data_IF_726921417750
#
_entry.id   IF_726921417750
#
_cell.length_a   1.000
_cell.length_b   1.000
_cell.length_c   1.000
_cell.angle_alpha   90.00
_cell.angle_beta   90.00
_cell.angle_gamma   90.00
#
_symmetry.space_group_name_H-M   'P 1'
#
loop_
_entity.id
_entity.type
_entity.pdbx_description
1 polymer ?
#
# COMPACT_ATOMS: atom_id res chain seq x y z
N UNK A 1 16.75 16.17 13.47
CA UNK A 1 17.57 15.94 11.96
C UNK A 1 16.98 14.24 11.57
N UNK A 2 16.33 14.43 10.51
CA UNK A 2 15.57 13.33 9.93
C UNK A 2 16.77 12.34 9.61
N UNK A 3 16.88 11.14 9.94
CA UNK A 3 17.68 9.78 9.31
C UNK A 3 17.41 9.87 8.09
N UNK A 4 18.65 10.16 7.22
CA UNK A 4 18.30 10.04 5.55
C UNK A 4 18.59 8.43 4.86
N UNK A 5 19.00 7.57 5.55
CA UNK A 5 18.87 6.47 5.45
C UNK A 5 17.46 5.68 5.60
N UNK A 6 16.89 4.39 4.64
CA UNK A 6 15.66 4.45 4.67
C UNK A 6 15.71 3.28 6.35
N UNK A 7 14.81 3.46 7.10
CA UNK A 7 14.83 2.39 8.29
C UNK A 7 14.75 0.78 8.06
N UNK A 8 14.51 0.46 6.88
CA UNK A 8 14.16 -1.03 6.29
C UNK A 8 16.00 -1.57 6.32
N UNK A 9 16.82 -0.74 5.53
CA UNK A 9 18.41 -1.00 5.32
C UNK A 9 18.84 -0.83 7.01
N UNK A 10 18.49 -0.30 7.32
CA UNK A 10 19.13 -0.66 9.31
C UNK A 10 18.47 -1.71 9.74
N UNK A 11 17.10 -1.73 9.39
CA UNK A 11 17.13 -3.23 10.40
C UNK A 11 18.12 -4.45 9.62
N UNK A 12 17.36 -4.31 8.05
CA UNK A 12 18.74 -5.67 7.15
C UNK A 12 20.21 -5.25 7.94
N UNK A 13 20.65 -4.01 8.31
CA UNK A 13 22.04 -4.34 8.74
C UNK A 13 22.12 -4.93 10.16
N UNK A 14 20.70 -4.77 10.78
CA UNK A 14 21.23 -5.22 12.04
C UNK A 14 21.11 -6.82 12.31
N UNK A 15 20.37 -7.42 11.22
CA UNK A 15 19.83 -8.77 11.13
C UNK A 15 20.94 -9.39 10.67
N UNK A 16 21.90 -8.96 9.48
CA UNK A 16 23.44 -9.37 9.34
C UNK A 16 24.30 -9.17 10.44
N UNK A 17 24.34 -8.18 11.50
CA UNK A 17 24.86 -7.78 12.83
C UNK A 17 24.92 -8.70 13.75
N UNK A 18 23.29 -9.28 13.95
CA UNK A 18 23.01 -9.95 15.03
C UNK A 18 23.68 -11.57 14.39
N UNK A 19 23.49 -11.76 13.43
CA UNK A 19 24.06 -13.23 12.46
C UNK A 19 25.89 -13.18 13.03
N UNK A 20 26.51 -12.44 12.32
CA UNK A 20 27.69 -11.97 12.42
C UNK A 20 28.04 -11.71 13.47
N UNK A 21 27.90 -11.41 14.87
CA UNK A 21 28.29 -10.77 16.26
C UNK A 21 27.43 -11.76 17.21
N UNK A 22 26.63 -12.89 16.57
CA UNK A 22 25.81 -13.94 17.59
C UNK A 22 25.28 -13.36 18.94
N UNK A 23 25.19 -12.17 18.17
CA UNK A 23 24.19 -11.48 19.32
C UNK A 23 22.42 -11.32 19.42
N UNK A 24 21.68 -10.89 20.30
CA UNK A 24 19.97 -11.01 20.08
C UNK A 24 20.09 -9.83 19.07
N UNK A 25 18.85 -10.19 18.22
CA UNK A 25 17.98 -9.55 17.49
C UNK A 25 18.10 -7.65 17.88
N UNK A 26 17.56 -7.63 18.68
CA UNK A 26 17.03 -6.50 19.39
C UNK A 26 18.86 -5.37 20.22
N UNK A 27 19.64 -6.81 20.39
CA UNK A 27 21.06 -5.71 20.59
C UNK A 27 21.66 -5.33 19.79
N UNK A 28 21.39 -6.07 18.50
CA UNK A 28 21.71 -5.33 16.94
C UNK A 28 20.74 -4.54 16.44
N UNK A 29 19.66 -4.15 16.86
CA UNK A 29 18.77 -3.03 16.90
C UNK A 29 19.60 -1.78 17.19
N UNK A 30 19.66 -1.86 18.77
CA UNK A 30 20.10 -1.01 19.49
C UNK A 30 21.59 -0.18 19.00
N UNK A 31 22.06 -1.50 18.34
CA UNK A 31 23.73 -0.70 18.34
C UNK A 31 23.62 0.02 16.87
N UNK A 32 22.51 -0.12 15.98
CA UNK A 32 22.61 0.15 14.72
C UNK A 32 21.85 1.00 15.06
N UNK A 33 20.72 1.39 15.81
CA UNK A 33 20.46 3.11 16.58
C UNK A 33 21.75 3.62 17.01
N UNK A 34 22.79 3.37 18.19
CA UNK A 34 23.83 3.76 18.32
C UNK A 34 24.94 4.66 17.60
N UNK A 35 24.64 3.75 16.43
CA UNK A 35 25.93 4.10 15.15
C UNK A 35 25.54 5.68 14.39
N UNK A 36 23.97 5.63 14.29
CA UNK A 36 23.27 7.13 14.34
C UNK A 36 22.40 7.81 14.92
N UNK A 37 23.20 7.59 15.85
CA UNK A 37 23.05 8.89 17.22
C UNK A 37 21.81 8.64 18.02
N UNK A 38 21.42 7.62 17.94
CA UNK A 38 20.10 7.56 18.90
C UNK A 38 20.77 6.44 20.48
N UNK A 39 19.87 6.35 21.28
CA UNK A 39 20.12 5.85 22.39
C UNK A 39 19.87 4.49 22.26
N UNK A 40 18.33 4.24 21.75
CA UNK A 40 17.59 2.74 21.21
C UNK A 40 17.11 2.99 20.40
N UNK A 41 16.73 1.83 19.80
CA UNK A 41 16.33 1.22 18.11
C UNK A 41 14.53 1.94 18.20
N UNK A 42 14.13 1.63 19.75
CA UNK A 42 12.70 2.73 19.96
C UNK A 42 12.82 4.62 19.21
N UNK A 43 13.76 4.85 20.15
CA UNK A 43 14.00 6.42 19.79
C UNK A 43 14.69 6.53 18.47
N UNK A 44 15.09 5.99 17.39
CA UNK A 44 15.85 6.02 16.49
C UNK A 44 14.76 5.80 15.54
N UNK A 45 13.79 4.67 15.20
CA UNK A 45 12.25 4.37 14.67
C UNK A 45 11.18 5.44 14.58
N UNK A 46 10.96 5.83 16.16
CA UNK A 46 10.26 7.13 16.56
C UNK A 46 10.66 8.39 15.65
N UNK A 47 12.06 8.64 15.20
CA UNK A 47 12.24 9.41 14.14
C UNK A 47 12.25 9.07 12.47
N UNK A 48 11.76 7.78 12.37
CA UNK A 48 11.32 7.45 11.19
C UNK A 48 9.88 8.06 11.02
N UNK A 49 9.29 8.76 10.35
CA UNK A 49 8.32 9.43 10.32
C UNK A 49 7.27 7.74 9.76
N UNK A 50 6.23 7.42 10.45
CA UNK A 50 5.39 6.54 10.18
C UNK A 50 4.87 6.77 8.77
N UNK A 51 4.98 7.88 8.37
CA UNK A 51 4.80 8.75 7.29
C UNK A 51 6.06 9.32 6.08
N UNK A 52 7.28 8.62 6.25
CA UNK A 52 8.12 8.35 4.97
C UNK A 52 7.80 7.97 4.06
N UNK A 53 7.79 6.72 4.34
CA UNK A 53 7.27 5.55 2.96
C UNK A 53 6.23 6.03 2.14
N UNK A 54 4.72 5.86 2.77
CA UNK A 54 3.78 6.00 2.25
C UNK A 54 3.63 7.67 1.18
N UNK A 55 4.42 8.45 1.54
CA UNK A 55 4.55 9.99 0.96
C UNK A 55 5.68 9.48 -0.06
N UNK A 56 6.77 8.53 -0.10
CA UNK A 56 7.29 8.45 -1.32
C UNK A 56 6.85 7.08 -2.20
N UNK A 57 5.61 6.73 -2.08
CA UNK A 57 5.14 5.97 -2.90
C UNK A 57 4.33 7.07 -3.45
N UNK A 58 3.16 7.44 -2.83
CA UNK A 58 2.02 8.60 -3.27
C UNK A 58 2.79 9.37 -4.35
N UNK A 59 4.01 9.80 -3.61
CA UNK A 59 4.38 11.16 -4.79
C UNK A 59 5.16 10.65 -6.28
N UNK A 60 5.53 9.65 -6.10
CA UNK A 60 6.43 8.69 -7.00
C UNK A 60 5.05 8.38 -8.02
N UNK A 61 3.41 9.06 -8.02
CA UNK A 61 2.78 8.52 -8.61
C UNK A 61 2.67 9.00 -9.46
N UNK A 62 3.00 8.76 -11.43
CA UNK A 62 2.64 9.65 -12.29
C UNK A 62 0.96 9.08 -12.24
N UNK A 63 -0.07 10.76 -13.25
CA UNK A 63 -1.47 10.56 -13.57
C UNK A 63 -1.50 9.29 -14.67
N UNK A 64 -2.61 8.53 -14.36
CA UNK A 64 -2.95 6.80 -14.86
C UNK A 64 -1.99 5.83 -14.91
N UNK A 65 -1.37 5.80 -13.21
CA UNK A 65 -0.56 4.75 -13.30
C UNK A 65 -1.59 3.59 -12.15
N UNK A 66 -1.35 2.55 -12.71
CA UNK A 66 -1.58 0.94 -11.86
C UNK A 66 -0.95 0.82 -10.48
N UNK A 67 -0.91 0.89 -9.83
CA UNK A 67 -0.10 0.24 -8.79
C UNK A 67 -0.84 -0.70 -7.64
N UNK A 68 0.07 -1.98 -7.60
CA UNK A 68 0.07 -2.81 -6.47
C UNK A 68 0.62 -2.41 -5.28
N UNK A 69 -0.39 -2.76 -3.95
CA UNK A 69 -0.24 -2.74 -2.45
C UNK A 69 0.23 -4.51 -2.01
N UNK A 70 0.63 -4.67 -2.09
CA UNK A 70 1.15 -6.45 -1.72
C UNK A 70 1.51 -6.78 -0.44
N UNK A 71 1.33 -7.84 0.32
CA UNK A 71 1.73 -7.96 1.70
C UNK A 71 0.96 -9.23 2.60
N UNK A 72 1.62 -9.78 3.40
CA UNK A 72 0.69 -10.80 4.14
C UNK A 72 -0.40 -10.67 4.87
N UNK A 73 -1.36 -11.53 5.36
CA UNK A 73 -2.60 -11.12 6.18
C UNK A 73 -1.82 -10.04 7.23
N UNK A 74 -2.30 -9.43 8.53
CA UNK A 74 -1.92 -8.73 9.17
C UNK A 74 -0.63 -7.65 9.25
N UNK A 75 0.33 -7.76 7.81
CA UNK A 75 1.46 -6.73 7.98
C UNK A 75 0.28 -4.79 7.80
N UNK A 76 -1.15 -4.85 8.00
CA UNK A 76 -0.95 -3.22 7.82
C UNK A 76 -1.22 -2.71 6.23
N UNK A 77 -1.80 -3.47 5.04
CA UNK A 77 -2.07 -3.33 4.03
C UNK A 77 -2.83 -1.92 3.99
N UNK A 78 -4.17 -1.96 4.50
CA UNK A 78 -4.89 -1.23 4.13
C UNK A 78 -4.64 0.32 5.09
N UNK A 79 -4.34 -0.16 6.50
CA UNK A 79 -3.50 1.00 6.98
C UNK A 79 -2.35 1.89 6.13
N UNK A 80 -1.83 1.16 5.59
CA UNK A 80 -0.83 1.54 4.75
C UNK A 80 -0.94 2.62 3.41
N UNK A 81 -2.26 1.84 2.99
CA UNK A 81 -3.41 2.41 1.57
C UNK A 81 -4.16 4.17 2.03
N UNK A 82 -4.48 3.58 3.45
CA UNK A 82 -5.41 4.86 3.76
C UNK A 82 -4.96 6.33 4.56
N UNK A 83 -3.31 5.77 4.82
CA UNK A 83 -2.44 6.89 4.95
C UNK A 83 -1.87 7.58 3.77
N UNK A 84 -1.78 6.64 2.16
CA UNK A 84 -1.56 7.29 1.33
C UNK A 84 -2.57 8.19 0.68
N UNK A 85 -4.24 7.92 0.79
CA UNK A 85 -5.49 8.49 0.81
C UNK A 85 -5.13 9.94 1.93
N UNK A 86 -5.06 10.29 2.49
CA UNK A 86 -4.63 10.94 3.65
C UNK A 86 -3.54 12.01 3.32
N UNK A 87 -2.69 10.94 2.88
CA UNK A 87 -1.41 12.14 1.86
C UNK A 87 -1.66 13.07 0.71
N UNK A 88 -2.89 12.11 -0.11
CA UNK A 88 -3.00 12.22 -1.19
C UNK A 88 -4.23 14.03 -1.27
N UNK A 89 -5.08 13.66 -0.30
CA UNK A 89 -6.08 14.64 0.35
C UNK A 89 -5.22 15.82 0.77
N UNK A 90 -4.42 15.80 1.45
CA UNK A 90 -3.52 16.74 2.28
C UNK A 90 -2.41 17.65 1.17
N UNK A 91 -2.75 16.83 -0.41
CA UNK A 91 -2.33 17.45 -1.45
C UNK A 91 -3.03 18.11 -2.79
N UNK A 92 -4.31 18.12 -1.79
CA UNK A 92 -5.25 18.65 -2.57
C UNK A 92 -6.08 17.85 -3.71
N UNK A 93 -5.89 16.71 -3.38
CA UNK A 93 -5.83 15.28 -4.57
C UNK A 93 -7.22 15.14 -3.78
N UNK A 94 -8.42 14.57 -5.12
CA UNK A 94 -9.82 13.61 -4.92
C UNK A 94 -9.18 12.25 -4.49
N UNK A 95 -9.60 11.47 -3.48
CA UNK A 95 -9.43 9.99 -2.70
C UNK A 95 -10.55 9.29 -3.14
N UNK A 96 -10.67 8.15 -3.03
CA UNK A 96 -11.55 6.76 -3.57
C UNK A 96 -11.31 6.09 -2.46
N UNK A 97 -12.19 5.36 -1.67
CA UNK A 97 -12.06 4.03 -1.26
C UNK A 97 -12.96 2.79 -1.44
N UNK A 98 -12.87 2.04 -2.17
CA UNK A 98 -13.64 0.83 -2.85
C UNK A 98 -13.36 -0.64 -2.03
N UNK A 99 -14.04 -1.18 -1.61
CA UNK A 99 -14.04 -2.00 -0.40
C UNK A 99 -15.14 -3.10 -0.24
N UNK A 100 -15.02 -4.00 -0.33
CA UNK A 100 -16.53 -5.30 0.20
C UNK A 100 -16.52 -5.76 1.68
N UNK A 101 -15.60 -5.34 2.27
CA UNK A 101 -15.01 -5.71 3.47
C UNK A 101 -15.48 -4.75 4.81
N UNK A 102 -15.07 -4.20 4.37
CA UNK A 102 -15.86 -2.49 5.68
C UNK A 102 -17.10 -1.44 5.35
N UNK A 103 -17.50 -1.01 6.43
CA UNK A 103 -18.55 -0.21 6.78
C UNK A 103 -17.50 1.35 6.78
N UNK A 104 -18.76 2.59 6.82
CA UNK A 104 -18.39 3.59 7.03
C UNK A 104 -17.70 3.59 8.54
N UNK A 105 -17.96 3.07 9.48
CA UNK A 105 -17.52 3.07 10.79
C UNK A 105 -16.35 2.60 10.74
N UNK A 106 -15.84 1.34 10.17
CA UNK A 106 -14.50 0.64 10.39
C UNK A 106 -13.94 1.71 9.54
N UNK A 107 -14.18 2.01 8.67
CA UNK A 107 -12.82 3.32 8.11
C UNK A 107 -12.44 4.13 8.99
N UNK A 108 -14.23 4.92 9.25
CA UNK A 108 -13.30 6.33 10.18
C UNK A 108 -12.80 5.63 11.97
N UNK A 109 -12.56 4.21 12.38
CA UNK A 109 -12.22 3.90 13.90
C UNK A 109 -10.59 3.80 13.16
N UNK A 110 -10.44 3.32 11.44
CA UNK A 110 -8.92 3.08 11.52
C UNK A 110 -8.33 4.71 10.83
N UNK A 111 -9.27 5.92 10.49
CA UNK A 111 -9.11 6.92 10.36
C UNK A 111 -8.38 7.74 11.73
N UNK A 112 -9.29 7.45 12.41
CA UNK A 112 -8.55 7.81 14.18
C UNK A 112 -7.52 6.91 14.65
N UNK A 113 -7.11 5.39 14.45
CA UNK A 113 -5.90 5.06 14.89
C UNK A 113 -4.71 5.52 14.10
N UNK A 114 -5.06 5.70 12.90
CA UNK A 114 -3.92 6.66 12.38
C UNK A 114 -3.53 8.01 12.78
N UNK A 115 -4.47 8.61 13.95
CA UNK A 115 -4.29 10.05 14.11
C UNK A 115 -5.18 11.31 12.95
N UNK A 116 -5.93 10.65 12.22
CA UNK A 116 -6.35 11.44 11.53
C UNK A 116 -8.17 11.84 11.76
N UNK A 117 -8.00 13.18 11.83
CA UNK A 117 -9.76 13.17 11.88
C UNK A 117 -10.70 13.28 11.16
N UNK A 118 -11.74 12.46 10.77
CA UNK A 118 -12.69 12.20 9.78
C UNK A 118 -12.90 13.75 9.19
N UNK A 119 -13.52 14.33 9.82
CA UNK A 119 -14.22 15.77 9.37
C UNK A 119 -13.06 16.48 8.42
N UNK A 120 -11.78 16.40 8.50
CA UNK A 120 -10.65 17.17 7.87
C UNK A 120 -10.78 16.79 6.45
N UNK A 121 -11.04 15.42 6.13
CA UNK A 121 -10.98 14.47 5.04
C UNK A 121 -12.60 14.29 4.42
N UNK A 122 -13.67 14.92 5.01
CA UNK A 122 -14.63 14.95 4.20
C UNK A 122 -14.93 14.95 2.62
N UNK A 123 -14.45 16.31 2.79
CA UNK A 123 -14.49 17.33 1.48
C UNK A 123 -13.96 16.01 -0.25
N UNK A 124 -12.41 15.60 1.01
CA UNK A 124 -11.71 14.89 -0.08
C UNK A 124 -11.41 13.11 -0.42
N UNK A 125 -12.13 12.84 1.16
CA UNK A 125 -12.62 11.35 0.67
C UNK A 125 -13.81 10.80 0.69
N UNK A 126 -13.80 10.35 -0.64
CA UNK A 126 -14.73 9.03 -0.65
C UNK A 126 -15.10 7.93 -0.74
N UNK A 127 -16.14 7.11 -0.35
CA UNK A 127 -15.74 5.96 0.27
C UNK A 127 -17.08 5.17 -0.48
N UNK A 128 -17.31 3.81 -1.07
CA UNK A 128 -18.18 3.20 -1.75
C UNK A 128 -17.70 1.63 -1.00
N UNK A 129 -18.94 1.42 -0.90
CA UNK A 129 -18.72 -0.52 -0.61
C UNK A 129 -19.99 -1.43 -0.83
N UNK A 130 -20.59 -0.91 -2.32
CA UNK A 130 -21.84 -1.66 -2.84
C UNK A 130 -21.35 -3.07 -3.19
N UNK A 131 -22.16 -4.16 -3.31
CA UNK A 131 -21.94 -5.11 -3.55
C UNK A 131 -21.50 -5.10 -5.40
N UNK A 132 -22.14 -4.33 -6.21
CA UNK A 132 -21.88 -3.39 -7.73
C UNK A 132 -20.59 -3.17 -8.10
N UNK A 133 -19.16 -3.02 -7.37
CA UNK A 133 -17.84 -2.99 -7.70
C UNK A 133 -17.83 -3.40 -8.58
N UNK A 134 -16.93 -3.45 -9.74
CA UNK A 134 -16.65 -3.71 -11.00
C UNK A 134 -16.14 -2.84 -11.39
N UNK A 135 -15.36 -3.09 -12.60
CA UNK A 135 -14.79 -2.17 -13.95
C UNK A 135 -15.66 -1.15 -14.43
N UNK A 136 -16.84 -1.21 -14.77
CA UNK A 136 -17.52 -0.34 -14.96
C UNK A 136 -18.35 0.23 -14.29
N UNK A 137 -18.91 -0.13 -13.22
CA UNK A 137 -19.00 0.67 -12.19
C UNK A 137 -18.00 1.77 -11.21
N UNK A 138 -16.66 0.74 -11.08
CA UNK A 138 -15.53 2.36 -10.80
C UNK A 138 -15.60 3.04 -11.75
N UNK A 139 -15.22 2.90 -12.99
CA UNK A 139 -15.32 4.42 -13.66
C UNK A 139 -16.89 5.13 -13.80
N UNK A 140 -17.82 4.54 -13.60
CA UNK A 140 -19.05 5.16 -13.50
C UNK A 140 -19.11 6.27 -12.74
N UNK A 141 -18.65 5.62 -11.16
CA UNK A 141 -18.27 6.40 -10.11
C UNK A 141 -17.01 7.95 -10.27
N UNK A 142 -16.24 7.56 -11.08
CA UNK A 142 -14.79 8.04 -11.64
C UNK A 142 -15.56 9.04 -12.19
N UNK A 143 -16.08 8.75 -12.60
CA UNK A 143 -16.56 9.38 -14.56
C UNK A 143 -16.41 11.38 -14.26
N UNK A 144 -16.40 11.58 -13.35
CA UNK A 144 -16.79 13.32 -13.20
C UNK A 144 -15.00 13.27 -11.90
N UNK A 145 -13.98 12.34 -11.56
CA UNK A 145 -13.17 13.08 -10.59
C UNK A 145 -12.24 13.49 -11.70
N UNK A 146 -11.82 14.48 -11.09
CA UNK A 146 -10.40 15.34 -11.24
C UNK A 146 -8.92 14.60 -11.88
N UNK A 147 -7.96 14.77 -12.85
CA UNK A 147 -6.89 14.26 -13.06
C UNK A 147 -6.16 14.18 -11.75
N UNK A 148 -5.04 13.53 -11.30
CA UNK A 148 -4.51 12.80 -10.08
C UNK A 148 -5.24 12.46 -9.02
N UNK A 149 -6.37 11.92 -9.36
CA UNK A 149 -7.03 11.54 -7.92
C UNK A 149 -6.80 9.79 -7.95
N UNK A 150 -6.95 9.41 -6.60
CA UNK A 150 -6.03 8.45 -5.79
C UNK A 150 -7.15 7.33 -5.63
N UNK A 151 -6.97 6.76 -5.63
CA UNK A 151 -8.50 5.54 -5.95
C UNK A 151 -7.57 4.06 -5.41
N UNK A 152 -8.16 3.13 -3.75
CA UNK A 152 -8.01 2.37 -3.32
C UNK A 152 -8.94 1.34 -3.59
N UNK A 153 -8.29 0.09 -4.19
CA UNK A 153 -9.71 -0.92 -4.16
C UNK A 153 -8.93 -2.11 -3.25
N UNK A 154 -9.64 -2.46 -2.32
CA UNK A 154 -9.80 -3.20 -1.03
C UNK A 154 -10.56 -4.47 -1.31
N UNK A 155 -10.44 -5.36 -1.79
CA UNK A 155 -9.04 -5.81 -2.52
C UNK A 155 -8.71 -6.07 -3.96
N UNK A 156 -7.66 -6.85 -4.46
CA UNK A 156 -8.00 -7.09 -6.36
C UNK A 156 -8.98 -7.98 -6.63
N UNK A 157 -9.20 -9.26 -5.38
CA UNK A 157 -9.87 -10.30 -5.64
C UNK A 157 -11.91 -9.92 -5.60
N UNK A 158 -11.95 -8.43 -4.81
CA UNK A 158 -13.49 -7.71 -5.02
C UNK A 158 -14.51 -8.05 -6.12
N UNK A 159 -13.53 -7.94 -7.57
CA UNK A 159 -13.56 -7.77 -8.80
C UNK A 159 -13.61 -8.81 -9.55
N UNK A 160 -13.55 -10.02 -8.68
CA UNK A 160 -13.63 -11.65 -9.24
C UNK A 160 -14.84 -12.35 -8.66
N UNK A 161 -15.55 -11.32 -7.33
CA UNK A 161 -16.31 -12.16 -6.59
C UNK A 161 -18.02 -12.75 -7.67
N UNK A 162 -18.17 -11.89 -8.32
CA UNK A 162 -19.57 -12.17 -9.04
C UNK A 162 -19.39 -12.99 -10.35
N UNK A 163 -19.78 -13.77 -10.72
CA UNK A 163 -20.17 -14.62 -12.29
C UNK A 163 -20.62 -14.61 -12.94
N UNK A 164 -21.62 -13.16 -12.96
CA UNK A 164 -22.08 -12.48 -14.29
C UNK A 164 -21.27 -10.82 -14.75
N UNK A 165 -19.93 -10.95 -13.62
CA UNK A 165 -19.10 -9.74 -13.84
C UNK A 165 -18.12 -10.29 -14.93
N UNK A 166 -17.50 -9.35 -15.71
CA UNK A 166 -16.50 -10.14 -16.57
C UNK A 166 -15.77 -10.01 -15.88
N UNK A 167 -14.89 -11.31 -16.97
CA UNK A 167 -13.57 -11.59 -16.11
C UNK A 167 -12.54 -10.82 -15.27
N UNK A 168 -11.74 -11.12 -14.54
CA UNK A 168 -10.86 -10.40 -13.77
C UNK A 168 -9.53 -9.72 -14.70
N UNK A 169 -9.33 -10.29 -15.78
CA UNK A 169 -8.08 -9.37 -17.15
C UNK A 169 -8.92 -8.65 -17.55
N UNK A 170 -10.22 -8.61 -18.30
CA UNK A 170 -10.92 -7.98 -18.93
C UNK A 170 -11.15 -6.35 -17.99
N UNK A 171 -11.88 -6.92 -16.48
CA UNK A 171 -11.78 -5.48 -16.02
C UNK A 171 -10.34 -4.69 -15.66
N UNK A 172 -9.63 -5.46 -15.33
CA UNK A 172 -7.93 -4.76 -15.16
C UNK A 172 -7.20 -3.90 -16.34
N UNK A 173 -7.81 -4.94 -17.63
CA UNK A 173 -7.28 -4.03 -18.63
C UNK A 173 -8.35 -2.79 -19.22
N UNK A 174 -9.49 -2.58 -18.57
CA UNK A 174 -10.38 -1.72 -18.81
C UNK A 174 -9.98 -0.66 -17.77
N UNK A 175 -10.11 -0.77 -16.75
CA UNK A 175 -9.27 -0.03 -15.17
C UNK A 175 -8.35 0.40 -16.15
N UNK A 176 -7.00 0.14 -16.52
CA UNK A 176 -5.86 0.65 -17.42
C UNK A 176 -6.16 1.36 -18.19
N UNK A 177 -7.08 1.17 -19.12
CA UNK A 177 -7.49 2.44 -19.91
C UNK A 177 -7.88 3.17 -19.44
N UNK A 178 -9.00 3.62 -19.20
CA UNK A 178 -9.61 4.28 -18.04
C UNK A 178 -8.35 5.28 -16.70
N UNK A 179 -7.85 4.52 -16.46
CA UNK A 179 -6.78 5.30 -15.38
C UNK A 179 -5.80 6.35 -16.56
N UNK A 180 -5.11 5.64 -17.69
CA UNK A 180 -4.67 6.46 -18.44
C UNK A 180 -5.10 7.58 -19.16
N UNK A 181 -6.68 7.23 -19.27
CA UNK A 181 -7.09 7.94 -20.51
C UNK A 181 -7.87 9.56 -19.50
N UNK A 182 -8.14 9.01 -18.15
CA UNK A 182 -8.26 10.34 -16.60
C UNK A 182 -7.09 10.67 -16.18
N UNK A 183 -6.20 10.47 -16.43
CA UNK A 183 -5.03 10.12 -15.26
C UNK A 183 -5.27 10.07 -14.28
N UNK A 184 -6.26 8.96 -13.59
CA UNK A 184 -6.85 8.39 -12.29
C UNK A 184 -5.42 7.32 -11.90
N UNK A 185 -4.96 7.81 -10.59
CA UNK A 185 -3.79 6.68 -10.28
C UNK A 185 -4.93 5.29 -9.18
N UNK A 186 -4.64 4.43 -9.77
CA UNK A 186 -5.73 3.27 -9.05
C UNK A 186 -4.06 2.62 -8.37
N UNK A 187 -4.99 2.20 -6.99
CA UNK A 187 -3.67 1.34 -5.87
C UNK A 187 -4.94 0.07 -5.76
N UNK A 188 -4.28 -0.91 -6.07
CA UNK A 188 -5.13 -2.50 -5.74
C UNK A 188 -3.89 -3.18 -4.65
N UNK A 189 -5.20 -3.51 -3.43
CA UNK A 189 -4.62 -4.35 -2.53
C UNK A 189 -4.38 -5.43 -2.31
N UNK A 190 -3.19 -6.38 -2.75
CA UNK A 190 -3.31 -7.72 -2.48
C UNK A 190 -2.88 -8.37 -1.62
N UNK A 191 -2.41 -9.83 -1.53
CA UNK A 191 -2.45 -10.68 -0.69
C UNK A 191 -0.62 -11.00 -1.14
N UNK A 192 0.22 -11.31 -0.44
CA UNK A 192 1.11 -12.34 -0.33
C UNK A 192 0.70 -13.88 -0.52
N UNK A 193 1.29 -14.55 -1.27
CA UNK A 193 0.93 -16.08 -1.39
C UNK A 193 1.80 -16.83 -0.21
N UNK A 194 1.15 -17.33 0.45
CA UNK A 194 1.98 -18.06 1.72
C UNK A 194 3.32 -19.11 1.51
N UNK A 195 3.19 -19.42 0.33
CA UNK A 195 4.49 -19.89 -0.24
C UNK A 195 5.94 -19.00 -0.14
N UNK A 196 5.65 -17.97 -0.03
CA UNK A 196 6.60 -16.91 0.26
C UNK A 196 7.27 -17.39 1.40
N UNK A 197 6.57 -17.62 2.74
CA UNK A 197 6.83 -17.83 4.14
C UNK A 197 8.09 -19.02 3.45
N UNK A 198 7.75 -20.13 2.86
CA UNK A 198 8.41 -21.17 2.71
C UNK A 198 10.19 -20.55 2.06
N UNK A 199 9.76 -19.29 1.09
CA UNK A 199 11.19 -19.56 0.23
C UNK A 199 12.20 -18.34 1.25
N UNK A 200 12.97 -18.50 0.86
CA UNK A 200 14.78 -17.91 1.45
C UNK A 200 14.96 -16.34 0.69
N UNK A 201 13.85 -16.52 -0.06
CA UNK A 201 14.19 -14.68 -0.47
C UNK A 201 13.45 -14.07 1.26
N UNK A 202 14.61 -12.45 0.97
CA UNK A 202 14.55 -11.28 1.58
C UNK A 202 13.07 -10.59 1.44
N UNK A 203 12.45 -10.76 0.41
CA UNK A 203 11.40 -9.74 0.29
C UNK A 203 10.50 -10.41 -1.06
N UNK A 204 9.38 -10.57 -1.40
CA UNK A 204 8.43 -10.54 -1.80
C UNK A 204 8.56 -9.59 -3.34
N UNK A 205 8.31 -10.50 -4.31
CA UNK A 205 8.28 -9.58 -5.99
C UNK A 205 6.57 -9.98 -6.36
N UNK A 206 6.56 -9.95 -7.47
CA UNK A 206 5.40 -9.64 -8.59
C UNK A 206 4.94 -11.33 -8.57
N UNK A 207 6.06 -12.22 -8.61
CA UNK A 207 5.72 -13.41 -8.62
C UNK A 207 4.97 -14.11 -7.28
N UNK A 208 4.97 -13.66 -6.16
CA UNK A 208 4.87 -13.80 -5.39
C UNK A 208 3.38 -13.39 -4.54
N UNK A 209 2.77 -12.41 -6.00
CA UNK A 209 1.28 -11.98 -5.39
C UNK A 209 0.40 -13.36 -5.34
N UNK A 210 -0.42 -13.48 -4.50
CA UNK A 210 -1.61 -14.21 -4.49
C UNK A 210 -3.04 -14.06 -5.45
N UNK A 211 -3.24 -14.16 -6.52
CA UNK A 211 -3.97 -14.43 -7.65
C UNK A 211 -4.95 -14.79 -7.14
N UNK A 212 -6.68 -14.50 -7.68
CA UNK A 212 -7.34 -15.37 -7.57
C UNK A 212 -7.98 -15.87 -8.57
N UNK A 213 -7.53 -16.01 -9.62
CA UNK A 213 -7.69 -16.16 -11.03
C UNK A 213 -6.49 -15.77 -11.88
N UNK A 214 -6.42 -16.42 -12.83
CA UNK A 214 -5.25 -16.05 -13.66
C UNK A 214 -5.15 -14.58 -14.44
N UNK A 215 -3.92 -13.81 -13.77
CA UNK A 215 -3.97 -12.82 -14.19
C UNK A 215 -2.51 -11.95 -14.89
N UNK A 216 -2.73 -11.51 -15.81
CA UNK A 216 -1.36 -10.88 -16.29
C UNK A 216 -1.32 -9.35 -15.39
N UNK A 217 0.25 -9.13 -14.60
CA UNK A 217 0.54 -8.14 -13.83
C UNK A 217 0.76 -7.15 -15.03
N UNK A 218 1.13 -7.13 -15.95
CA UNK A 218 1.55 -6.26 -16.97
C UNK A 218 0.56 -4.58 -16.92
N UNK A 219 -0.53 -5.02 -16.48
CA UNK A 219 -1.63 -3.60 -16.32
C UNK A 219 -0.65 -2.47 -15.06
N UNK A 220 0.04 -2.93 -14.57
CA UNK A 220 0.64 -2.43 -13.20
C UNK A 220 1.74 -1.99 -13.39
N UNK A 221 2.06 -0.50 -13.45
CA UNK A 221 3.54 0.43 -13.93
C UNK A 221 4.42 0.33 -12.39
N UNK A 222 3.53 -0.01 -11.09
CA UNK A 222 3.99 0.22 -9.47
C UNK A 222 3.88 -1.24 -8.83
N UNK A 223 4.78 -1.57 -8.06
CA UNK A 223 4.08 -2.38 -6.92
C UNK A 223 5.03 -1.57 -5.69
N UNK A 224 4.19 -2.02 -4.29
CA UNK A 224 4.82 -1.72 -2.91
C UNK A 224 4.39 -2.93 -1.95
N UNK A 225 5.68 -3.66 -2.10
CA UNK A 225 5.25 -5.05 -0.56
C UNK A 225 5.66 -4.10 0.70
N UNK A 226 5.10 -4.62 1.21
CA UNK A 226 4.40 -4.57 2.72
C UNK A 226 5.70 -5.59 3.32
N UNK A 227 6.12 -5.88 3.84
CA UNK A 227 7.25 -6.84 4.80
C UNK A 227 6.67 -6.31 6.25
N UNK A 228 6.37 -7.05 7.26
CA UNK A 228 6.34 -6.75 8.50
C UNK A 228 5.00 -5.79 8.76
N UNK A 229 4.66 -5.59 10.11
CA UNK A 229 3.38 -4.90 10.31
C UNK A 229 4.03 -3.58 11.29
N UNK A 230 5.21 -3.17 11.39
CA UNK A 230 5.64 -1.99 11.88
C UNK A 230 6.96 -1.90 11.25
N UNK A 231 6.91 -0.89 10.21
CA UNK A 231 7.40 0.03 9.46
C UNK A 231 8.58 -0.78 8.39
N UNK A 232 8.34 -1.37 7.67
CA UNK A 232 9.01 -1.42 6.21
C UNK A 232 8.16 -1.96 5.06
N UNK A 233 7.95 -0.84 4.26
CA UNK A 233 7.94 -1.23 2.73
C UNK A 233 8.83 -1.08 2.11
N UNK A 234 8.85 -2.12 0.87
CA UNK A 234 9.90 -1.79 0.34
C UNK A 234 8.58 -1.58 -1.27
N UNK A 235 9.29 -0.10 -1.42
CA UNK A 235 8.80 -0.07 -3.47
C UNK A 235 9.60 -0.61 -4.21
N UNK A 236 8.94 -0.85 -5.25
CA UNK A 236 9.29 -1.59 -6.39
C UNK A 236 8.42 -0.81 -7.62
N UNK A 237 9.47 0.21 -8.38
CA UNK A 237 8.96 0.55 -9.77
C UNK A 237 9.02 -0.91 -10.95
N UNK A 238 7.80 -0.69 -11.19
CA UNK A 238 7.65 -1.95 -12.41
C UNK A 238 7.62 -1.48 -13.43
N UNK A 239 9.06 -1.23 -14.36
CA UNK A 239 9.28 -0.49 -15.44
C UNK A 239 8.80 -1.25 -16.57
#
# INVERSE_FOLDING_TARGET
MTPKIPIFRLKREAKALSREASISHTAALDRIARKHGYNNWSLLAGQYDRHATDRVFINALQPGDMALVAGRPGHGKTLYTLRMLVHAIRQGRQAWFFTLVWNLQDLLGKLEQIGEAARGLQEGLRFDNSDDICSGYIRDKLADSPRNTVVVIDYLQVLDQQREKPDLQSQILDLKSFAVTRGVNMLFISQIDRRFELSRKAQPDLNDIRLPNPLSLNAFSKACFIVDSDLSSTVEIVD
#
